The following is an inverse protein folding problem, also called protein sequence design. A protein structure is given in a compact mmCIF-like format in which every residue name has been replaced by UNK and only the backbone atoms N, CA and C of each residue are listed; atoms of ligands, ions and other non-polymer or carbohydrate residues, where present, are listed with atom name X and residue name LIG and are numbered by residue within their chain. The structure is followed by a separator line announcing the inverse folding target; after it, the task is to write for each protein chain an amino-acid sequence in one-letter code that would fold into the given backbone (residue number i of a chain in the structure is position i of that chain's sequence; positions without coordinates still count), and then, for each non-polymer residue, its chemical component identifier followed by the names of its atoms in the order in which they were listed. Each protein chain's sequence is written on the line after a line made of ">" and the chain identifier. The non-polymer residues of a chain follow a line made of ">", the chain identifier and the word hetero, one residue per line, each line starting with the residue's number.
data_IF_359084321946
#
_entry.id   IF_359084321946
#
_cell.length_a   1.000
_cell.length_b   1.000
_cell.length_c   1.000
_cell.angle_alpha   90.00
_cell.angle_beta   90.00
_cell.angle_gamma   90.00
#
_symmetry.space_group_name_H-M   'P 1'
#
loop_
_entity.id
_entity.type
_entity.pdbx_description
1 polymer ?
#
# COMPACT_ATOMS: atom_id res chain seq x y z
N UNK A 1 16.77 2.98 -5.27
CA UNK A 1 17.73 2.68 -3.98
C UNK A 1 17.14 2.62 -2.61
N UNK A 2 16.52 3.54 -2.25
CA UNK A 2 15.78 4.18 -1.14
C UNK A 2 14.88 3.28 -0.72
N UNK A 3 14.10 2.61 -1.47
CA UNK A 3 12.18 2.37 -1.43
C UNK A 3 13.00 0.56 -0.96
N UNK A 4 13.63 0.20 -1.65
CA UNK A 4 14.40 -0.99 -0.78
C UNK A 4 15.26 -1.27 0.11
N UNK A 5 15.62 -0.28 0.69
CA UNK A 5 16.43 -0.30 1.69
C UNK A 5 15.74 0.31 2.55
N UNK A 6 14.62 1.23 3.07
CA UNK A 6 13.61 1.44 3.86
C UNK A 6 12.30 0.01 4.02
N UNK A 7 12.21 -0.40 2.89
CA UNK A 7 11.58 -1.81 2.98
C UNK A 7 12.75 -2.91 3.98
N UNK A 8 13.55 -3.08 3.63
CA UNK A 8 14.66 -4.02 4.12
C UNK A 8 14.44 -4.14 6.11
N UNK A 9 14.86 -2.39 5.96
CA UNK A 9 15.09 -1.68 7.44
C UNK A 9 13.78 -1.96 8.70
N UNK A 10 12.68 -1.81 7.68
CA UNK A 10 11.26 -1.81 8.63
C UNK A 10 11.11 -3.33 8.38
N UNK A 11 11.03 -4.57 8.15
CA UNK A 11 11.01 -5.66 7.79
C UNK A 11 11.78 -6.59 8.87
N UNK A 12 13.08 -6.04 9.03
CA UNK A 12 13.90 -6.30 9.66
C UNK A 12 13.67 -5.87 11.26
N UNK A 13 13.38 -4.67 11.66
CA UNK A 13 13.13 -3.98 12.51
C UNK A 13 11.26 -4.75 13.12
N UNK A 14 10.63 -5.29 12.48
CA UNK A 14 9.19 -5.66 12.75
C UNK A 14 9.66 -7.36 13.13
N UNK A 15 10.66 -7.88 12.53
CA UNK A 15 10.75 -9.41 13.23
C UNK A 15 11.56 -9.23 13.97
N UNK A 16 12.44 -8.05 14.87
CA UNK A 16 13.17 -8.06 16.07
C UNK A 16 12.20 -8.08 16.49
N UNK A 17 11.39 -6.89 16.66
CA UNK A 17 10.36 -7.13 17.45
C UNK A 17 9.44 -8.00 18.08
N UNK A 18 8.79 -8.98 16.83
CA UNK A 18 8.25 -9.94 17.01
C UNK A 18 8.97 -11.30 17.58
N UNK A 19 10.63 -11.14 17.10
CA UNK A 19 11.26 -11.90 18.00
C UNK A 19 11.51 -11.79 19.53
N UNK A 20 11.27 -10.85 20.01
CA UNK A 20 11.72 -10.24 21.52
C UNK A 20 9.90 -10.38 22.09
N UNK A 21 8.95 -11.35 20.91
CA UNK A 21 8.06 -11.54 21.59
C UNK A 21 7.13 -10.04 22.00
N UNK A 22 7.29 -8.98 21.81
CA UNK A 22 6.62 -7.88 21.96
C UNK A 22 5.97 -7.52 20.61
N UNK A 23 4.89 -6.20 20.67
CA UNK A 23 4.19 -5.65 20.07
C UNK A 23 5.28 -4.77 18.91
N UNK A 24 5.26 -4.71 17.61
CA UNK A 24 6.13 -4.47 16.65
C UNK A 24 5.53 -2.91 16.02
N UNK A 25 4.37 -2.38 16.93
CA UNK A 25 3.41 -1.46 16.15
C UNK A 25 3.15 -0.68 17.33
N UNK A 26 3.22 0.88 17.55
CA UNK A 26 2.46 1.38 18.91
C UNK A 26 3.44 0.57 20.14
N UNK A 27 4.12 0.27 20.32
CA UNK A 27 5.06 -0.06 21.41
C UNK A 27 6.02 1.26 22.01
N UNK A 28 5.29 1.92 22.72
CA UNK A 28 6.43 2.30 23.70
C UNK A 28 6.65 2.03 24.81
N UNK A 29 6.34 0.78 25.33
CA UNK A 29 6.75 0.08 26.68
C UNK A 29 7.70 0.55 27.62
N UNK A 30 9.12 0.95 26.28
CA UNK A 30 10.63 0.87 27.06
C UNK A 30 10.74 2.03 25.96
N UNK A 31 12.23 2.27 26.66
CA UNK A 31 13.07 3.17 25.87
C UNK A 31 13.40 2.97 24.38
N UNK A 32 13.63 1.80 24.06
CA UNK A 32 14.18 0.78 23.26
C UNK A 32 12.91 0.38 22.44
N UNK A 33 12.19 -0.56 22.87
CA UNK A 33 10.80 -0.21 21.95
C UNK A 33 10.11 0.99 20.97
N UNK A 34 10.60 2.65 21.91
CA UNK A 34 10.09 3.67 21.03
C UNK A 34 10.93 3.75 20.27
N UNK A 35 12.21 3.26 20.41
CA UNK A 35 13.31 4.36 19.76
C UNK A 35 13.47 3.43 18.29
N UNK A 36 12.56 1.92 18.13
CA UNK A 36 12.96 0.97 17.27
C UNK A 36 11.79 1.42 16.45
N UNK A 37 10.68 1.88 17.13
CA UNK A 37 8.82 2.60 16.52
C UNK A 37 9.36 3.62 15.68
N UNK A 38 10.04 4.17 16.04
CA UNK A 38 10.62 5.57 15.64
C UNK A 38 11.20 5.12 14.51
N UNK A 39 12.38 4.65 14.42
CA UNK A 39 13.22 3.91 13.21
C UNK A 39 12.09 3.16 12.33
N UNK A 40 11.41 2.92 12.79
CA UNK A 40 10.10 2.12 11.29
C UNK A 40 9.52 3.27 10.62
N UNK A 41 8.75 4.32 11.58
CA UNK A 41 8.36 5.64 11.24
C UNK A 41 9.28 6.30 10.50
N UNK A 42 10.80 5.81 10.34
CA UNK A 42 11.58 6.58 9.62
C UNK A 42 11.68 5.94 8.48
N UNK A 43 11.79 4.61 8.16
CA UNK A 43 11.83 3.70 7.20
C UNK A 43 10.99 3.66 6.40
N UNK A 44 9.50 3.72 6.76
CA UNK A 44 8.31 3.66 6.25
C UNK A 44 8.56 5.44 5.20
N UNK A 45 8.81 6.24 5.79
CA UNK A 45 8.93 7.68 4.86
C UNK A 45 10.13 7.67 3.67
N UNK A 46 11.06 6.96 3.88
CA UNK A 46 11.74 6.33 2.41
C UNK A 46 10.88 5.58 1.95
N UNK A 47 10.39 4.90 2.15
CA UNK A 47 9.32 4.17 1.12
C UNK A 47 8.11 5.04 1.09
N UNK A 48 8.16 5.41 1.48
CA UNK A 48 6.23 6.97 0.70
C UNK A 48 6.96 7.86 0.29
N UNK A 49 7.83 8.43 0.60
CA UNK A 49 8.07 9.54 -0.44
C UNK A 49 9.00 9.13 -2.10
N UNK A 50 9.36 8.58 -2.13
CA UNK A 50 9.65 8.02 -3.72
C UNK A 50 8.31 7.52 -3.96
N UNK A 51 7.51 7.11 -3.54
CA UNK A 51 6.08 6.52 -4.05
C UNK A 51 5.69 7.38 -4.25
N UNK A 52 5.25 8.74 -3.64
CA UNK A 52 4.61 9.67 -4.06
C UNK A 52 5.03 10.09 -5.44
N UNK A 53 6.29 10.12 -5.18
CA UNK A 53 7.08 11.15 -6.55
C UNK A 53 7.29 10.23 -7.48
N UNK A 54 7.15 8.79 -7.58
CA UNK A 54 6.67 7.96 -8.60
C UNK A 54 5.11 8.05 -9.31
N UNK A 55 4.16 8.10 -7.96
CA UNK A 55 2.70 8.34 -8.57
C UNK A 55 2.94 9.93 -9.21
N UNK A 56 3.36 10.46 -9.62
CA UNK A 56 3.19 11.91 -9.24
C UNK A 56 4.01 12.17 -10.64
N UNK A 57 5.00 11.76 -10.97
CA UNK A 57 5.79 11.14 -12.34
C UNK A 57 5.24 10.17 -13.23
N UNK A 58 4.46 9.22 -12.69
CA UNK A 58 3.82 8.15 -13.44
C UNK A 58 2.59 9.21 -14.23
N UNK A 59 2.02 9.88 -13.80
CA UNK A 59 0.36 10.72 -14.31
C UNK A 59 1.26 11.81 -15.32
N UNK A 60 2.36 12.34 -15.38
CA UNK A 60 2.76 13.09 -16.34
C UNK A 60 3.41 12.56 -17.51
N UNK A 61 4.98 11.47 -17.16
CA UNK A 61 5.32 11.08 -17.86
C UNK A 61 6.11 9.49 -18.40
N UNK A 62 4.51 8.69 -17.89
CA UNK A 62 4.51 7.50 -18.48
C UNK A 62 4.29 7.39 -19.57
N UNK A 63 5.09 6.10 -20.46
CA UNK A 63 3.98 6.44 -22.00
C UNK A 63 4.51 4.87 -22.26
N UNK A 64 3.41 4.36 -21.83
CA UNK A 64 3.07 2.74 -22.32
C UNK A 64 1.86 2.12 -22.91
N UNK A 65 1.72 0.94 -22.88
CA UNK A 65 0.21 0.72 -23.13
C UNK A 65 -0.80 1.00 -22.77
N UNK A 66 -2.13 1.50 -23.15
CA UNK A 66 -2.84 2.34 -22.28
C UNK A 66 -3.86 1.42 -21.23
N UNK A 67 -3.65 -0.09 -21.03
CA UNK A 67 -4.03 -0.71 -20.10
C UNK A 67 -2.81 -0.66 -18.90
N UNK A 68 -1.63 -0.77 -19.18
CA UNK A 68 -0.28 -0.64 -18.07
C UNK A 68 -0.36 0.43 -17.69
N UNK A 69 -0.71 1.09 -18.43
CA UNK A 69 -0.64 3.05 -17.97
C UNK A 69 -1.55 3.03 -17.20
N UNK A 70 -2.70 2.86 -17.27
CA UNK A 70 -3.87 2.51 -16.35
C UNK A 70 -3.59 1.92 -15.01
N UNK A 71 -3.06 0.55 -15.12
CA UNK A 71 -2.92 -0.57 -13.81
C UNK A 71 -1.77 0.20 -12.99
N UNK A 72 -0.92 0.87 -13.70
CA UNK A 72 0.35 1.97 -13.20
C UNK A 72 0.08 3.18 -11.73
N UNK A 73 -0.91 3.20 -12.79
CA UNK A 73 -1.39 5.02 -12.07
C UNK A 73 -2.40 4.42 -11.52
N UNK A 74 -3.25 3.88 -11.23
CA UNK A 74 -4.23 3.11 -10.48
C UNK A 74 -3.73 2.72 -9.31
N UNK A 75 -2.59 1.84 -9.46
CA UNK A 75 -2.06 1.23 -8.40
C UNK A 75 -1.00 1.61 -8.03
N UNK A 76 -0.48 2.88 -8.35
CA UNK A 76 0.11 3.90 -7.58
C UNK A 76 -0.31 4.88 -6.94
N UNK A 77 -1.71 5.53 -7.09
CA UNK A 77 -2.47 6.04 -6.63
C UNK A 77 -2.83 5.01 -5.07
N UNK A 78 -3.41 4.03 -5.50
CA UNK A 78 -3.72 3.67 -4.08
C UNK A 78 -2.75 2.92 -3.30
N UNK A 79 -1.72 2.66 -3.79
CA UNK A 79 -0.34 2.54 -2.58
C UNK A 79 0.03 3.78 -1.75
N UNK A 80 -0.45 5.07 -2.37
CA UNK A 80 0.06 6.27 -1.49
C UNK A 80 -1.26 6.58 -0.93
N UNK A 81 -2.80 6.46 -1.37
CA UNK A 81 -3.59 6.28 -0.47
C UNK A 81 -3.69 5.45 0.93
N UNK A 82 -3.02 4.38 0.29
CA UNK A 82 -2.63 2.99 1.52
C UNK A 82 -1.49 3.82 2.49
N UNK A 83 -0.65 4.23 2.40
CA UNK A 83 0.31 4.67 3.14
C UNK A 83 -0.05 5.73 3.73
N UNK A 84 -0.58 7.12 3.15
CA UNK A 84 -0.08 8.42 3.12
C UNK A 84 -1.86 8.34 4.25
N UNK A 85 -3.25 7.64 3.99
CA UNK A 85 -4.59 8.04 4.56
C UNK A 85 -5.06 7.03 5.49
N UNK A 86 -4.76 5.38 4.68
CA UNK A 86 -5.30 4.86 5.96
C UNK A 86 -3.96 4.26 6.81
N UNK A 87 -2.74 4.75 6.64
CA UNK A 87 -1.50 4.15 7.66
C UNK A 87 -1.53 5.57 8.47
N UNK A 88 -2.29 7.01 7.93
CA UNK A 88 -2.55 8.35 8.68
C UNK A 88 -3.63 7.92 9.94
N UNK A 89 -4.99 7.30 9.64
CA UNK A 89 -5.89 6.52 10.23
C UNK A 89 -5.65 5.32 11.67
N UNK A 90 -4.62 4.87 10.91
CA UNK A 90 -3.94 3.59 11.68
C UNK A 90 -3.24 4.08 12.63
N UNK A 91 -2.42 5.57 12.76
CA UNK A 91 -1.98 6.07 13.89
C UNK A 91 -2.34 6.90 14.58
N UNK A 92 -3.45 7.78 13.85
CA UNK A 92 -4.55 8.24 15.01
C UNK A 92 -5.37 7.47 16.09
N UNK A 93 -5.43 5.95 15.46
CA UNK A 93 -6.64 4.90 16.44
C UNK A 93 -5.41 4.57 17.40
N UNK A 94 -4.13 4.25 17.30
CA UNK A 94 -3.43 4.04 18.30
C UNK A 94 -3.35 2.36 18.24
N UNK A 95 -2.59 1.89 19.12
CA UNK A 95 -2.59 0.61 19.58
C UNK A 95 -3.91 -0.26 19.35
N UNK A 96 -5.38 0.08 20.21
CA UNK A 96 -6.29 -0.28 20.43
C UNK A 96 -6.90 -0.24 18.97
N UNK A 97 -6.92 1.04 18.09
CA UNK A 97 -7.72 0.65 16.85
C UNK A 97 -7.83 0.75 15.97
N UNK A 98 -5.89 0.89 15.52
CA UNK A 98 -5.47 0.04 14.55
C UNK A 98 -5.46 -1.53 13.45
N UNK A 99 -6.05 -2.31 14.84
CA UNK A 99 -6.54 -3.66 14.25
C UNK A 99 -7.42 -3.55 13.29
N UNK A 100 -8.29 -2.96 13.48
CA UNK A 100 -9.75 -2.45 12.58
C UNK A 100 -9.47 -2.13 11.08
N UNK A 101 -8.39 -1.34 11.17
CA UNK A 101 -7.86 -1.11 9.56
C UNK A 101 -6.79 -1.52 8.83
N UNK A 102 -6.34 -3.05 9.46
CA UNK A 102 -5.58 -3.87 8.89
C UNK A 102 -5.36 -4.54 7.53
N UNK A 103 -6.99 -5.03 7.52
CA UNK A 103 -7.74 -5.31 6.24
C UNK A 103 -7.57 -4.43 4.91
N UNK A 104 -8.54 -3.48 5.53
CA UNK A 104 -8.12 -2.10 4.18
C UNK A 104 -7.14 -1.67 4.53
N UNK A 105 -5.97 -1.64 4.98
CA UNK A 105 -4.72 -1.09 4.91
C UNK A 105 -3.68 -1.99 3.96
N UNK A 106 -3.79 -3.10 4.01
CA UNK A 106 -3.78 -4.40 3.03
C UNK A 106 -4.17 -4.57 1.86
N UNK A 107 -5.47 -4.37 1.82
CA UNK A 107 -5.97 -4.35 0.29
C UNK A 107 -5.55 -3.01 -0.47
N UNK A 108 -5.19 -1.64 0.15
CA UNK A 108 -4.89 -0.72 -0.91
C UNK A 108 -3.63 -0.92 -0.92
N UNK A 109 -2.73 -1.12 -0.03
CA UNK A 109 -1.71 -1.41 -0.33
C UNK A 109 -1.24 -2.48 -1.56
N UNK A 110 -1.64 -3.45 -1.86
CA UNK A 110 -1.58 -4.36 -2.63
C UNK A 110 -2.39 -4.11 -3.85
N UNK A 111 -3.24 -2.80 -4.02
CA UNK A 111 -3.86 -2.85 -5.35
C UNK A 111 -2.75 -2.92 -6.72
N UNK A 112 -1.78 -2.12 -6.46
CA UNK A 112 -0.46 -1.88 -7.37
C UNK A 112 0.13 -3.58 -8.11
N UNK A 113 0.03 -4.39 -7.16
CA UNK A 113 0.32 -5.50 -7.45
C UNK A 113 -1.20 -6.38 -8.62
N UNK A 114 -2.43 -6.51 -7.69
CA UNK A 114 -3.18 -7.02 -8.69
C UNK A 114 -3.47 -6.49 -9.88
N UNK A 115 -3.12 -4.87 -10.05
CA UNK A 115 -3.62 -4.50 -11.12
C UNK A 115 -2.49 -4.70 -12.32
N UNK A 116 -1.13 -4.88 -12.02
CA UNK A 116 0.03 -5.29 -12.72
C UNK A 116 -0.58 -6.81 -13.02
N UNK A 117 -0.91 -7.36 -12.66
CA UNK A 117 -1.28 -9.18 -12.41
C UNK A 117 -2.12 -8.93 -13.47
N UNK A 118 -3.27 -8.35 -13.42
CA UNK A 118 -4.34 -8.45 -14.43
C UNK A 118 -3.96 -7.59 -15.58
N UNK A 119 -3.06 -6.62 -16.02
CA UNK A 119 -2.70 -6.06 -17.00
C UNK A 119 -1.59 -7.49 -17.86
N UNK A 120 -1.01 -7.81 -17.13
CA UNK A 120 -0.15 -9.03 -17.50
C UNK A 120 -0.75 -10.31 -17.86
N UNK A 121 -1.46 -10.67 -17.18
CA UNK A 121 -2.86 -11.73 -17.82
C UNK A 121 -3.42 -11.68 -19.15
N UNK A 122 -4.21 -10.93 -18.94
CA UNK A 122 -4.94 -10.09 -20.42
C UNK A 122 -4.15 -9.56 -21.42
N UNK A 123 -2.90 -9.39 -21.19
CA UNK A 123 -1.70 -9.62 -21.81
C UNK A 123 -1.00 -10.82 -22.73
N UNK A 124 -1.58 -11.99 -21.73
CA UNK A 124 -1.53 -13.63 -22.25
C UNK A 124 -2.80 -13.61 -23.57
N UNK A 125 -3.38 -12.79 -23.72
CA UNK A 125 -4.86 -12.78 -24.90
C UNK A 125 -4.15 -12.58 -25.97
N UNK A 126 -5.17 -13.20 -26.83
CA UNK A 126 -5.46 -12.18 -28.35
C UNK A 126 -6.41 -11.02 -28.18
N UNK A 127 -6.60 -10.55 -26.94
CA UNK A 127 -8.15 -9.37 -27.10
C UNK A 127 -7.16 -7.92 -27.88
N UNK A 128 -7.82 -7.57 -28.28
CA UNK A 128 -7.56 -5.65 -28.79
C UNK A 128 -7.04 -5.21 -27.06
N UNK A 129 -6.34 -4.15 -27.53
CA UNK A 129 -5.96 -3.24 -26.27
C UNK A 129 -6.94 -2.34 -25.45
N UNK A 130 -8.25 -1.93 -26.13
CA UNK A 130 -9.12 -1.64 -25.82
C UNK A 130 -9.92 -2.27 -24.84
N UNK A 131 -10.03 -3.77 -25.07
CA UNK A 131 -10.50 -4.93 -24.33
C UNK A 131 -9.87 -4.89 -22.97
N UNK A 132 -8.64 -4.92 -23.23
CA UNK A 132 -7.75 -5.35 -22.16
C UNK A 132 -7.92 -4.11 -21.14
N UNK A 133 -7.64 -3.05 -21.59
CA UNK A 133 -7.85 -1.53 -20.74
C UNK A 133 -9.03 -1.54 -20.14
N UNK A 134 -10.59 -1.90 -21.07
CA UNK A 134 -11.33 -2.07 -20.56
C UNK A 134 -11.92 -3.35 -18.51
N UNK A 135 -11.27 -4.44 -19.36
CA UNK A 135 -10.49 -5.34 -17.89
C UNK A 135 -9.72 -4.77 -17.02
N UNK A 136 -9.02 -4.40 -17.36
CA UNK A 136 -7.87 -3.48 -16.20
C UNK A 136 -8.84 -2.41 -15.29
N UNK A 137 -9.65 -1.67 -15.66
CA UNK A 137 -10.69 -0.90 -15.77
C UNK A 137 -11.66 -1.42 -14.56
N UNK A 138 -12.51 -2.67 -15.05
CA UNK A 138 -13.04 -3.81 -14.56
C UNK A 138 -12.76 -4.12 -13.27
N UNK A 139 -11.56 -4.64 -12.77
CA UNK A 139 -10.20 -4.95 -12.07
C UNK A 139 -10.31 -3.80 -10.91
N UNK A 140 -9.72 -2.52 -11.28
CA UNK A 140 -9.65 -1.31 -10.41
C UNK A 140 -11.00 -1.38 -9.54
N UNK A 141 -11.67 -1.10 -10.43
CA UNK A 141 -13.10 -0.11 -9.65
C UNK A 141 -13.63 -1.30 -8.75
N UNK A 142 -13.47 -2.72 -9.17
CA UNK A 142 -13.99 -3.83 -8.04
C UNK A 142 -13.45 -3.79 -7.04
N UNK A 143 -11.54 -3.63 -7.27
CA UNK A 143 -11.03 -3.08 -6.57
C UNK A 143 -10.92 -2.04 -5.33
N UNK A 144 -11.34 -1.23 -6.13
CA UNK A 144 -11.36 0.45 -5.35
C UNK A 144 -12.60 0.29 -4.16
N UNK A 145 -13.97 -0.84 -4.68
CA UNK A 145 -14.82 -0.91 -3.92
C UNK A 145 -14.62 -2.25 -2.94
N UNK A 146 -13.77 -3.10 -3.02
CA UNK A 146 -13.33 -3.83 -2.09
C UNK A 146 -12.70 -3.20 -0.82
N UNK A 147 -11.89 -2.11 -1.41
CA UNK A 147 -11.12 -1.03 -0.41
C UNK A 147 -12.62 -0.28 0.63
N UNK A 148 -13.54 0.55 -0.40
CA UNK A 148 -14.58 1.15 0.51
C UNK A 148 -15.47 0.42 1.56
N UNK A 149 -15.70 -0.55 0.59
CA UNK A 149 -16.57 -1.50 1.82
C UNK A 149 -15.59 -1.86 3.12
N UNK A 150 -14.17 -2.45 2.68
CA UNK A 150 -13.82 -2.68 4.12
C UNK A 150 -13.14 -1.44 4.94
N UNK A 151 -13.14 -0.27 4.35
CA UNK A 151 -13.02 0.84 5.30
C UNK A 151 -13.90 1.20 5.80
N UNK A 152 -15.21 1.04 5.06
CA UNK A 152 -16.41 1.89 5.86
C UNK A 152 -16.93 0.49 6.93
N UNK A 153 -16.64 -0.84 6.76
CA UNK A 153 -16.88 -1.95 7.72
C UNK A 153 -15.68 -1.48 9.10
N UNK A 154 -14.60 -0.78 9.06
CA UNK A 154 -13.42 -0.63 9.54
C UNK A 154 -13.74 0.51 10.45
N UNK A 155 -14.43 1.76 9.93
CA UNK A 155 -15.13 2.38 10.81
C UNK A 155 -16.09 2.13 11.96
N UNK A 156 -16.81 1.22 11.48
CA UNK A 156 -17.91 0.80 12.41
C UNK A 156 -17.39 -0.24 13.50
N UNK A 157 -16.13 -0.60 13.70
CA UNK A 157 -15.62 -1.56 14.66
C UNK A 157 -14.41 -0.67 15.21
N UNK A 158 -13.79 0.17 14.73
CA UNK A 158 -13.00 1.32 15.19
C UNK A 158 -12.98 2.11 16.62
#
# INVERSE_FOLDING_TARGET
>A
MSVGAGSLIETFLISLQRWRGVASHFNEATSFDAAVFAAMGVAISLVAVPTVVLAARSARRLQTLPSRSLAIRVGLALLVLGQVVVGGFMIAAGAQGAGAFKAPHALVLHGLQVLLVADWLLGRTGLSQRLRTRGVAAVAITWVVLVAVTLAWAWVWA
#
